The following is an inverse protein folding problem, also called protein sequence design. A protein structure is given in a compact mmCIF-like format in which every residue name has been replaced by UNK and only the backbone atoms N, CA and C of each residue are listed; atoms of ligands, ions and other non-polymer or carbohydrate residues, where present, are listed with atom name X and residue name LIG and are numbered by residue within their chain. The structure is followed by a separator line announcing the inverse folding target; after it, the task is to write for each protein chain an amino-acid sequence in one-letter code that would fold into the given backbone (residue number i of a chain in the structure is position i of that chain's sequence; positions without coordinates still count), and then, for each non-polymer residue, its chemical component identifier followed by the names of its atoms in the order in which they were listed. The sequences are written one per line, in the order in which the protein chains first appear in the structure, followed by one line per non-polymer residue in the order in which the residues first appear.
data_IF_339083275366
#
_entry.id   IF_339083275366
#
_cell.length_a   1.000
_cell.length_b   1.000
_cell.length_c   1.000
_cell.angle_alpha   90.00
_cell.angle_beta   90.00
_cell.angle_gamma   90.00
#
_symmetry.space_group_name_H-M   'P 1'
#
loop_
_entity.id
_entity.type
_entity.pdbx_description
1 polymer ?
#
# COMPACT_ATOMS: atom_id res chain seq x y z
N UNK A 1 -40.46 53.56 -46.14
CA UNK A 1 -39.64 52.62 -46.95
C UNK A 1 -38.82 52.03 -46.96
N UNK A 2 -38.59 50.97 -45.58
CA UNK A 2 -37.46 49.77 -45.31
C UNK A 2 -38.09 48.96 -44.47
N UNK A 3 -38.25 47.96 -44.97
CA UNK A 3 -38.80 47.44 -44.27
C UNK A 3 -38.41 46.49 -43.01
N UNK A 4 -38.77 45.87 -42.09
CA UNK A 4 -37.92 45.34 -40.96
C UNK A 4 -38.27 43.87 -41.43
N UNK A 5 -37.11 43.02 -41.11
CA UNK A 5 -36.68 41.90 -41.25
C UNK A 5 -36.34 41.27 -39.79
N UNK A 6 -37.63 40.96 -38.78
CA UNK A 6 -37.02 40.03 -38.21
C UNK A 6 -37.46 38.60 -38.80
N UNK A 7 -36.18 38.08 -38.64
CA UNK A 7 -36.02 36.32 -38.97
C UNK A 7 -35.73 35.98 -37.64
N UNK A 8 -36.49 35.28 -37.05
CA UNK A 8 -36.90 34.17 -35.89
C UNK A 8 -36.57 32.87 -36.77
N UNK A 9 -35.54 32.04 -36.53
CA UNK A 9 -34.86 30.80 -36.79
C UNK A 9 -34.56 30.42 -35.54
N UNK A 10 -35.13 29.04 -35.22
CA UNK A 10 -34.39 28.18 -34.45
C UNK A 10 -33.75 28.14 -33.42
N UNK A 11 -33.48 27.53 -32.08
CA UNK A 11 -33.15 26.99 -31.17
C UNK A 11 -31.99 25.76 -31.89
N UNK A 12 -30.85 25.95 -31.45
CA UNK A 12 -30.28 24.93 -31.65
C UNK A 12 -29.20 24.86 -30.18
N UNK A 13 -29.32 24.35 -28.96
CA UNK A 13 -28.17 24.04 -28.09
C UNK A 13 -26.87 23.00 -28.18
N UNK A 14 -25.75 23.76 -29.01
CA UNK A 14 -24.64 22.98 -28.82
C UNK A 14 -24.07 23.19 -27.20
N UNK A 15 -24.07 22.54 -26.35
CA UNK A 15 -22.89 22.57 -25.31
C UNK A 15 -21.85 21.80 -26.17
N UNK A 16 -20.81 23.48 -26.25
CA UNK A 16 -19.30 22.53 -26.60
C UNK A 16 -18.89 21.98 -25.28
N UNK A 17 -18.05 20.90 -25.09
CA UNK A 17 -17.73 20.34 -24.36
C UNK A 17 -16.08 20.90 -24.44
N UNK A 18 -15.46 20.11 -23.58
CA UNK A 18 -13.88 20.57 -23.87
C UNK A 18 -12.92 21.28 -23.54
N UNK A 19 -13.22 22.67 -22.31
CA UNK A 19 -11.96 23.02 -22.18
C UNK A 19 -11.22 22.48 -20.80
N UNK A 20 -10.20 21.30 -21.21
CA UNK A 20 -9.22 20.46 -20.33
C UNK A 20 -8.93 21.71 -19.13
N UNK A 21 -9.71 21.57 -18.15
CA UNK A 21 -9.06 21.58 -16.73
C UNK A 21 -8.51 20.12 -16.16
N UNK A 22 -7.60 20.30 -16.51
CA UNK A 22 -6.33 19.41 -16.06
C UNK A 22 -6.35 19.82 -14.25
N UNK A 23 -7.22 19.62 -13.90
CA UNK A 23 -7.64 19.83 -12.30
C UNK A 23 -6.68 19.10 -11.58
N UNK A 24 -5.52 18.67 -11.46
CA UNK A 24 -4.42 18.81 -10.86
C UNK A 24 -4.34 18.68 -9.25
N UNK A 25 -5.45 17.48 -8.87
CA UNK A 25 -5.38 17.72 -7.36
C UNK A 25 -4.45 16.85 -7.10
N UNK A 26 -3.55 18.02 -5.98
CA UNK A 26 -2.68 17.45 -5.48
C UNK A 26 -3.17 16.03 -4.61
N UNK A 27 -2.68 14.68 -5.36
CA UNK A 27 -3.53 13.59 -4.49
C UNK A 27 -3.47 13.86 -2.65
N UNK A 28 -4.73 13.53 -2.26
CA UNK A 28 -4.64 13.37 -0.84
C UNK A 28 -3.57 12.13 -0.43
N UNK A 29 -2.50 12.87 0.35
CA UNK A 29 -1.72 11.93 1.14
C UNK A 29 -2.54 11.12 1.20
N UNK A 30 -1.86 9.74 1.04
CA UNK A 30 -2.52 8.54 1.30
C UNK A 30 -2.43 8.27 2.74
N UNK A 31 -3.51 7.39 3.36
CA UNK A 31 -3.57 7.32 4.74
C UNK A 31 -2.93 6.07 4.67
N UNK A 32 -1.41 5.84 5.12
CA UNK A 32 -1.31 4.64 5.38
C UNK A 32 -1.08 3.68 6.47
N UNK A 33 -2.49 4.20 7.95
CA UNK A 33 -2.55 3.52 8.86
C UNK A 33 -3.29 2.12 8.85
N UNK A 34 -2.61 1.19 9.20
CA UNK A 34 -3.63 -0.12 9.13
C UNK A 34 -4.17 -0.31 10.02
N UNK A 35 -5.37 -0.76 9.21
CA UNK A 35 -6.61 -0.92 10.02
C UNK A 35 -7.45 -2.81 10.06
N UNK A 36 -6.32 -3.50 11.05
CA UNK A 36 -6.35 -4.62 11.42
C UNK A 36 -7.86 -5.20 12.01
N UNK A 37 -8.72 -3.62 12.60
CA UNK A 37 -10.00 -4.24 12.89
C UNK A 37 -11.38 -4.18 12.30
N UNK A 38 -10.86 -3.71 10.98
CA UNK A 38 -11.53 -3.49 10.22
C UNK A 38 -12.29 -4.94 9.13
N UNK A 39 -12.83 -5.35 9.30
CA UNK A 39 -12.92 -6.74 8.26
C UNK A 39 -13.08 -6.71 7.23
N UNK A 40 -13.65 -5.55 6.17
CA UNK A 40 -14.02 -5.35 4.89
C UNK A 40 -12.46 -5.26 4.09
N UNK A 41 -11.72 -4.19 4.92
CA UNK A 41 -10.27 -4.04 4.53
C UNK A 41 -9.33 -5.55 4.99
N UNK A 42 -9.85 -5.84 5.76
CA UNK A 42 -9.05 -7.34 6.08
C UNK A 42 -8.98 -8.15 5.18
N UNK A 43 -10.50 -8.40 5.28
CA UNK A 43 -10.51 -9.31 4.11
C UNK A 43 -10.10 -8.90 2.38
N UNK A 44 -10.53 -7.97 2.18
CA UNK A 44 -9.82 -7.81 0.53
C UNK A 44 -8.25 -7.99 1.00
N UNK A 45 -7.54 -7.09 1.93
CA UNK A 45 -6.27 -7.49 2.55
C UNK A 45 -5.74 -8.96 1.83
N UNK A 46 -6.45 -10.36 2.34
CA UNK A 46 -6.24 -11.82 2.54
C UNK A 46 -5.87 -12.04 1.04
N UNK A 47 -7.17 -11.55 0.07
CA UNK A 47 -7.20 -11.63 -1.36
C UNK A 47 -5.84 -11.39 -2.09
N UNK A 48 -5.28 -10.18 -1.65
CA UNK A 48 -4.39 -9.41 -2.45
C UNK A 48 -3.27 -10.37 -1.81
N UNK A 49 -3.00 -10.53 -0.26
CA UNK A 49 -1.72 -11.76 0.20
C UNK A 49 -1.50 -12.70 -0.47
N UNK A 50 -2.69 -13.50 -0.81
CA UNK A 50 -2.71 -14.77 -1.52
C UNK A 50 -2.50 -14.96 -3.21
N UNK A 51 -2.98 -13.65 -3.76
CA UNK A 51 -2.41 -13.48 -4.93
C UNK A 51 -1.34 -13.11 -5.21
N UNK A 52 -0.29 -12.18 -4.59
CA UNK A 52 0.80 -11.36 -4.33
C UNK A 52 2.26 -11.82 -4.15
N UNK A 53 1.48 -12.40 -2.50
CA UNK A 53 2.64 -12.32 -1.18
C UNK A 53 3.11 -13.99 -0.64
N UNK A 54 1.82 -14.89 -0.92
CA UNK A 54 1.82 -16.18 -0.82
C UNK A 54 2.58 -17.08 -1.00
N UNK A 55 3.32 -16.54 -2.34
CA UNK A 55 3.92 -17.17 -3.44
C UNK A 55 5.61 -18.01 -2.63
N UNK A 56 5.91 -16.55 -2.00
CA UNK A 56 7.15 -16.41 -1.10
C UNK A 56 7.03 -16.35 0.57
N UNK A 57 5.86 -15.84 0.61
CA UNK A 57 6.03 -15.77 2.24
C UNK A 57 5.00 -16.83 2.54
N UNK A 58 4.07 -17.70 2.09
CA UNK A 58 3.72 -18.64 2.51
C UNK A 58 2.09 -18.86 2.51
N UNK A 59 1.11 -19.70 1.84
CA UNK A 59 -0.19 -19.19 2.44
C UNK A 59 -0.44 -18.94 4.08
N UNK A 60 -0.01 -19.69 4.62
CA UNK A 60 -0.11 -18.99 6.16
C UNK A 60 0.91 -18.51 7.04
N UNK A 61 1.53 -17.57 6.20
CA UNK A 61 2.52 -16.02 6.58
C UNK A 61 3.72 -16.85 7.08
N UNK A 62 3.84 -18.26 6.71
CA UNK A 62 5.14 -18.90 7.77
C UNK A 62 6.39 -18.54 7.09
N UNK A 63 6.35 -17.82 6.00
CA UNK A 63 7.66 -17.71 5.58
C UNK A 63 8.42 -18.47 4.74
N UNK A 64 9.80 -18.77 4.39
CA UNK A 64 10.60 -19.70 3.91
C UNK A 64 11.72 -20.51 5.09
N UNK A 65 11.96 -21.08 4.77
CA UNK A 65 12.49 -22.48 5.68
C UNK A 65 14.23 -21.31 5.95
N UNK A 66 14.63 -21.08 7.32
CA UNK A 66 15.91 -20.78 7.37
C UNK A 66 16.17 -19.11 7.05
N UNK A 67 14.67 -18.32 6.81
CA UNK A 67 15.16 -17.18 6.60
C UNK A 67 16.05 -15.87 7.15
N UNK A 68 16.66 -16.44 8.32
CA UNK A 68 17.66 -15.56 9.13
C UNK A 68 18.90 -16.02 8.20
N UNK A 69 19.20 -16.77 7.82
CA UNK A 69 20.17 -16.79 7.08
C UNK A 69 20.59 -16.72 5.41
N UNK A 70 21.63 -16.26 5.56
CA UNK A 70 21.73 -15.94 4.27
C UNK A 70 21.86 -17.18 2.77
N UNK A 71 21.17 -16.95 1.71
CA UNK A 71 21.18 -17.62 0.81
C UNK A 71 22.78 -17.89 0.17
N UNK A 72 22.93 -18.66 -0.70
CA UNK A 72 24.72 -18.55 -1.54
C UNK A 72 24.88 -17.41 -2.03
N UNK A 73 23.56 -16.48 -2.76
CA UNK A 73 23.70 -15.92 -3.62
C UNK A 73 23.88 -14.09 -2.87
N UNK A 74 23.78 -14.24 -1.13
CA UNK A 74 23.96 -13.76 -0.66
C UNK A 74 22.26 -12.82 0.30
N UNK A 75 21.61 -13.34 -0.40
CA UNK A 75 19.85 -12.58 -0.27
C UNK A 75 19.42 -13.20 1.12
N UNK A 76 18.84 -12.93 1.82
CA UNK A 76 17.71 -13.42 2.88
C UNK A 76 16.60 -13.77 2.19
N UNK A 77 15.85 -14.99 2.63
CA UNK A 77 14.53 -15.94 2.26
C UNK A 77 13.31 -14.94 2.69
N UNK A 78 12.39 -15.13 2.30
CA UNK A 78 11.26 -14.31 2.47
C UNK A 78 10.84 -14.55 4.04
N UNK A 79 10.94 -13.73 4.99
CA UNK A 79 10.64 -13.60 6.33
C UNK A 79 8.85 -14.48 6.70
N UNK A 80 8.58 -14.88 7.82
CA UNK A 80 7.35 -15.15 8.44
C UNK A 80 6.83 -13.72 8.58
N UNK A 81 5.41 -13.57 8.24
CA UNK A 81 4.70 -12.20 8.58
C UNK A 81 4.05 -12.85 9.74
N UNK A 82 3.86 -14.05 10.67
CA UNK A 82 3.20 -14.33 11.64
C UNK A 82 3.74 -13.83 12.76
N UNK A 83 3.68 -14.46 14.10
CA UNK A 83 4.09 -14.20 15.19
C UNK A 83 5.43 -14.34 15.22
N UNK A 84 5.91 -15.54 14.51
CA UNK A 84 7.60 -16.12 14.74
C UNK A 84 8.15 -15.02 13.57
N UNK A 85 7.67 -13.83 12.58
CA UNK A 85 8.76 -13.36 12.32
C UNK A 85 9.02 -11.72 13.38
N UNK A 86 9.66 -10.98 12.21
CA UNK A 86 10.03 -9.95 12.76
C UNK A 86 9.44 -8.16 12.24
N UNK A 87 8.27 -8.78 11.18
CA UNK A 87 7.46 -7.47 11.10
C UNK A 87 6.79 -6.28 11.44
N UNK A 88 6.63 -7.15 12.76
CA UNK A 88 5.47 -6.60 13.51
C UNK A 88 6.67 -5.19 14.08
N UNK A 89 7.96 -5.51 14.38
CA UNK A 89 9.03 -4.63 15.18
C UNK A 89 9.28 -3.00 13.84
N UNK A 90 8.65 -3.07 12.71
CA UNK A 90 8.78 -2.07 12.00
C UNK A 90 6.75 -1.42 11.75
N UNK A 91 7.42 0.46 11.84
CA UNK A 91 6.06 0.80 11.81
C UNK A 91 5.30 1.11 10.47
N UNK A 92 4.25 1.22 10.58
CA UNK A 92 2.84 1.17 9.33
C UNK A 92 3.77 1.58 8.17
N UNK A 93 4.62 3.24 8.53
CA UNK A 93 5.13 4.34 7.42
C UNK A 93 6.30 3.17 6.61
N UNK A 94 7.18 2.39 7.39
CA UNK A 94 8.08 1.69 7.12
C UNK A 94 8.02 0.35 6.17
N UNK A 95 6.99 -0.16 6.79
CA UNK A 95 6.17 -1.34 5.89
C UNK A 95 5.60 -1.02 4.83
N UNK A 96 4.83 0.40 4.82
CA UNK A 96 4.19 0.78 3.41
C UNK A 96 5.58 0.77 2.59
N UNK A 97 6.81 1.43 2.84
CA UNK A 97 7.66 2.37 1.88
C UNK A 97 8.04 0.42 1.71
N UNK A 98 9.05 -0.31 2.77
CA UNK A 98 9.23 -1.26 1.74
C UNK A 98 8.16 -2.52 0.90
N UNK A 99 7.18 -1.90 1.07
CA UNK A 99 6.51 -3.05 0.20
C UNK A 99 6.06 -2.32 -1.13
N UNK A 100 5.96 -1.02 -0.97
CA UNK A 100 5.41 0.54 -2.18
C UNK A 100 7.17 0.41 -3.45
N UNK A 101 8.36 0.40 -2.30
CA UNK A 101 9.52 0.85 -2.80
C UNK A 101 10.53 -0.90 -3.06
N UNK A 102 10.18 -1.44 -2.45
CA UNK A 102 10.70 -3.23 -2.42
C UNK A 102 11.86 -2.69 -1.38
N UNK A 103 12.83 -3.90 -0.25
CA UNK A 103 13.25 -3.57 0.59
C UNK A 103 14.88 -2.75 -0.33
N UNK A 104 15.29 -3.27 -1.09
CA UNK A 104 16.42 -2.94 -1.81
C UNK A 104 16.80 -1.60 -1.90
N UNK A 105 15.17 -0.85 -2.57
CA UNK A 105 15.86 0.28 -2.63
C UNK A 105 15.46 1.48 -1.17
N UNK A 106 14.78 0.61 -0.40
CA UNK A 106 14.52 1.33 1.26
C UNK A 106 15.74 1.43 1.83
N UNK A 107 16.66 0.02 1.88
CA UNK A 107 17.19 -0.15 3.04
C UNK A 107 18.66 0.59 2.07
N UNK A 108 18.64 0.60 0.82
CA UNK A 108 19.74 1.47 -0.03
C UNK A 108 21.60 0.51 -0.12
N UNK A 109 22.32 1.60 -1.00
CA UNK A 109 23.64 0.80 -0.63
C UNK A 109 23.75 -0.69 -1.87
N UNK A 110 24.61 -1.38 -1.01
CA UNK A 110 24.69 -2.68 -1.98
C UNK A 110 23.58 -3.60 -1.00
N UNK A 111 22.43 -3.50 -0.95
CA UNK A 111 21.63 -4.20 -0.18
C UNK A 111 20.59 -5.03 -1.16
N UNK A 112 20.94 -6.01 -1.54
CA UNK A 112 20.04 -6.81 -2.25
C UNK A 112 18.66 -7.82 -2.18
N UNK A 113 17.82 -7.90 -2.85
CA UNK A 113 16.61 -8.42 -2.03
C UNK A 113 15.76 -9.23 -2.87
N UNK A 114 14.92 -10.26 -3.01
CA UNK A 114 14.27 -11.07 -4.09
C UNK A 114 12.61 -10.36 -3.88
N UNK A 115 12.30 -9.71 -2.82
CA UNK A 115 11.05 -8.87 -2.48
C UNK A 115 10.97 -7.83 -3.68
N UNK A 116 10.17 -7.98 -4.76
CA UNK A 116 10.04 -6.98 -5.62
C UNK A 116 9.53 -5.72 -5.26
N UNK A 117 9.53 -4.45 -5.73
CA UNK A 117 8.66 -2.93 -5.52
C UNK A 117 7.11 -3.57 -5.93
N UNK A 118 6.25 -2.78 -5.38
CA UNK A 118 4.50 -2.78 -5.84
C UNK A 118 4.15 -1.78 -6.06
N UNK A 119 4.94 -0.76 -6.24
CA UNK A 119 4.52 0.58 -7.15
C UNK A 119 4.37 0.68 -8.35
N UNK A 120 2.77 0.76 -8.53
CA UNK A 120 2.38 0.37 -10.26
C UNK A 120 1.52 -0.77 -10.25
N UNK A 121 1.71 -1.80 -9.53
CA UNK A 121 1.56 -2.82 -9.49
C UNK A 121 0.14 -2.96 -8.45
N UNK A 122 0.32 -2.29 -7.21
CA UNK A 122 -0.71 -2.56 -6.28
C UNK A 122 -1.09 -0.40 -5.89
N UNK A 123 -2.24 -0.58 -5.63
CA UNK A 123 -2.12 0.77 -5.16
C UNK A 123 -2.12 0.75 -3.78
N UNK A 124 -2.25 2.37 -3.27
CA UNK A 124 -1.44 2.74 -1.88
C UNK A 124 -3.15 1.92 -0.52
N UNK A 125 -3.73 1.54 -1.33
CA UNK A 125 -5.30 1.68 -0.53
C UNK A 125 -5.11 -0.67 -0.48
N UNK A 126 -4.33 -0.88 -1.61
CA UNK A 126 -4.29 -2.41 -1.50
C UNK A 126 -3.05 -2.56 -0.38
N UNK A 127 -2.01 -1.49 -1.23
CA UNK A 127 -0.72 -1.79 0.11
C UNK A 127 -0.89 -1.84 1.60
N UNK A 128 -1.92 -0.67 1.82
CA UNK A 128 -2.80 -0.76 3.68
C UNK A 128 -3.74 -2.24 3.45
N UNK A 129 -4.22 -2.50 2.87
CA UNK A 129 -5.37 -3.65 2.80
C UNK A 129 -4.04 -5.03 2.97
N UNK A 130 -3.18 -5.15 2.70
CA UNK A 130 -2.76 -6.42 2.67
C UNK A 130 -1.81 -6.51 3.91
N UNK A 131 -0.96 -5.38 4.36
CA UNK A 131 -0.49 -4.91 5.62
C UNK A 131 -1.29 -5.13 7.00
N UNK A 132 -2.46 -4.17 6.33
CA UNK A 132 -3.80 -4.36 7.51
C UNK A 132 -4.46 -5.92 7.69
N UNK A 133 -4.57 -7.20 6.55
CA UNK A 133 -4.46 -8.58 6.97
C UNK A 133 -3.70 -9.01 7.61
N UNK A 134 -2.05 -8.66 7.17
CA UNK A 134 -0.69 -9.38 7.83
C UNK A 134 -1.00 -8.73 9.50
N UNK A 135 -1.38 -8.12 9.93
CA UNK A 135 -1.70 -7.33 11.45
C UNK A 135 -2.33 -7.90 11.90
N UNK A 136 -3.51 -8.49 11.39
CA UNK A 136 -4.75 -8.69 12.16
C UNK A 136 -4.41 -10.40 12.81
N UNK A 137 -3.43 -10.93 11.73
CA UNK A 137 -3.13 -12.65 12.34
C UNK A 137 -2.05 -12.60 13.59
N UNK A 138 -1.80 -11.29 13.63
CA UNK A 138 -0.94 -11.19 14.81
C UNK A 138 -1.69 -11.37 16.24
N UNK A 139 -1.02 -11.96 17.56
CA UNK A 139 -1.79 -12.22 19.05
C UNK A 139 -1.70 -10.64 19.43
N UNK A 140 -2.93 -10.32 19.83
CA UNK A 140 -2.98 -9.06 20.43
C UNK A 140 -2.47 -8.05 21.35
N UNK A 141 -1.50 -9.08 22.31
CA UNK A 141 -0.17 -8.59 22.62
C UNK A 141 0.52 -7.69 21.53
N UNK A 142 0.83 -8.66 19.97
CA UNK A 142 2.01 -8.08 19.44
C UNK A 142 1.46 -6.97 18.77
N UNK A 143 -0.12 -6.79 18.19
CA UNK A 143 -1.14 -5.72 17.68
C UNK A 143 -0.38 -4.79 18.37
N UNK A 144 -0.52 -4.19 20.03
CA UNK A 144 -0.57 -3.04 21.03
C UNK A 144 0.75 -2.61 21.07
N UNK A 145 1.90 -3.67 20.56
CA UNK A 145 3.16 -3.33 20.83
C UNK A 145 3.72 -2.68 19.67
N UNK A 146 2.85 -3.14 18.27
CA UNK A 146 3.37 -2.52 17.26
C UNK A 146 2.58 -1.30 17.14
N UNK A 147 1.53 -0.98 17.53
CA UNK A 147 0.78 0.18 17.79
C UNK A 147 1.70 1.16 18.94
N UNK A 148 2.30 0.53 19.85
CA UNK A 148 2.94 1.81 20.81
C UNK A 148 4.44 2.19 19.66
N UNK A 149 5.06 1.27 18.67
CA UNK A 149 6.21 1.58 17.94
C UNK A 149 5.49 2.63 17.47
N UNK A 150 4.32 2.20 16.77
CA UNK A 150 3.84 3.38 15.44
C UNK A 150 3.53 5.28 16.10
N UNK A 151 3.08 4.95 17.16
CA UNK A 151 2.88 6.31 18.60
C UNK A 151 4.58 6.65 18.63
N UNK A 152 5.32 6.28 18.92
CA UNK A 152 6.99 6.34 19.39
C UNK A 152 7.64 7.64 18.19
N UNK A 153 7.42 6.18 17.14
CA UNK A 153 7.89 7.09 15.69
C UNK A 153 6.86 8.50 15.28
N UNK A 154 6.13 8.59 15.44
CA UNK A 154 4.81 9.90 14.83
C UNK A 154 5.41 10.94 16.25
N UNK A 155 5.91 11.11 17.19
CA UNK A 155 6.16 11.78 18.21
C UNK A 155 7.74 12.53 17.28
N UNK A 156 7.68 13.75 17.18
CA UNK A 156 9.04 14.56 17.05
C UNK A 156 9.67 14.25 18.30
N UNK A 157 11.25 14.22 17.61
CA UNK A 157 11.76 14.09 19.05
C UNK A 157 11.79 15.57 19.97
N UNK A 158 11.56 15.24 21.20
CA UNK A 158 11.99 15.81 22.36
C UNK A 158 13.30 17.18 22.36
#
# INVERSE_FOLDING_TARGET
MRRLKVVVTGAVCVAVLGAGVWFWMPGAEADIRLRPNDPEVVAHGQKIYMAQCASCHGPGLGGQANWRERLPNGRLPAPPHDKSGHTWHHPDAQLFDLTKRGPAAVVGGSYESDMPAYAGILSDEDIVAVLSFIKSTWPGKTQRRHDDINMRTKKPGN
#
